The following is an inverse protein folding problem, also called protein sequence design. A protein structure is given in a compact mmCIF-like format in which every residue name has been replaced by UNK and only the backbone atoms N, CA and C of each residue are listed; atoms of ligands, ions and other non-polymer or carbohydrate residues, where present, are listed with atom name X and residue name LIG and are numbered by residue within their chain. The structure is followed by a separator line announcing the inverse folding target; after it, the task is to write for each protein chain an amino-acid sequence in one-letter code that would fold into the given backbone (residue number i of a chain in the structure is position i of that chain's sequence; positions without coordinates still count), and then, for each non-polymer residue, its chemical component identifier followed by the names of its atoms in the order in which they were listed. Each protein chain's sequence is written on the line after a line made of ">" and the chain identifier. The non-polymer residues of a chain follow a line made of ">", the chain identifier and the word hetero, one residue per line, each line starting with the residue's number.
data_IF_126016779616
#
_entry.id   IF_126016779616
#
_cell.length_a   1.000
_cell.length_b   1.000
_cell.length_c   1.000
_cell.angle_alpha   90.00
_cell.angle_beta   90.00
_cell.angle_gamma   90.00
#
_symmetry.space_group_name_H-M   'P 1'
#
loop_
_entity.id
_entity.type
_entity.pdbx_description
1 polymer ?
#
# COMPACT_ATOMS: atom_id res chain seq x y z
N UNK A 1 -33.84 1.44 -14.64
CA UNK A 1 -32.51 1.90 -13.94
C UNK A 1 -31.91 0.74 -13.17
N UNK A 2 -30.73 0.25 -13.81
CA UNK A 2 -29.74 -0.66 -13.30
C UNK A 2 -28.62 0.11 -11.91
N UNK A 3 -28.88 -0.69 -11.21
CA UNK A 3 -28.28 0.02 -10.11
C UNK A 3 -26.75 -0.71 -10.07
N UNK A 4 -26.09 -0.20 -9.20
CA UNK A 4 -24.64 -0.24 -9.41
C UNK A 4 -24.59 -1.83 -8.70
N UNK A 5 -23.84 -2.44 -10.17
CA UNK A 5 -23.56 -4.48 -10.28
C UNK A 5 -22.76 -4.40 -8.78
N UNK A 6 -23.10 -5.33 -7.47
CA UNK A 6 -22.03 -5.17 -6.40
C UNK A 6 -20.99 -6.50 -7.21
N UNK A 7 -20.00 -6.48 -7.67
CA UNK A 7 -18.77 -6.58 -7.96
C UNK A 7 -18.23 -7.67 -7.00
N UNK A 8 -18.57 -8.25 -6.25
CA UNK A 8 -17.78 -9.15 -5.30
C UNK A 8 -17.45 -10.79 -6.00
N UNK A 9 -16.29 -10.45 -5.57
CA UNK A 9 -15.18 -11.90 -5.99
C UNK A 9 -15.07 -12.96 -4.70
N UNK A 10 -15.50 -14.33 -5.26
CA UNK A 10 -15.12 -15.11 -3.69
C UNK A 10 -13.99 -15.44 -4.19
N UNK A 11 -13.11 -15.70 -2.96
CA UNK A 11 -11.99 -16.70 -2.33
C UNK A 11 -11.82 -17.59 -1.43
N UNK A 12 -10.94 -18.64 -1.97
CA UNK A 12 -11.16 -19.72 -1.38
C UNK A 12 -9.75 -20.01 -0.69
N UNK A 13 -9.74 -20.54 0.27
CA UNK A 13 -8.43 -20.01 1.41
C UNK A 13 -8.38 -21.56 2.27
N UNK A 14 -6.87 -22.24 2.08
CA UNK A 14 -7.32 -23.22 2.93
C UNK A 14 -6.05 -22.73 4.10
N UNK A 15 -5.83 -23.12 5.20
CA UNK A 15 -5.10 -23.35 6.57
C UNK A 15 -4.76 -24.64 6.50
N UNK A 16 -3.20 -24.31 7.82
CA UNK A 16 -3.45 -25.61 8.99
C UNK A 16 -4.27 -25.54 9.66
N UNK A 17 -4.78 -26.79 10.32
CA UNK A 17 -5.73 -26.74 11.58
C UNK A 17 -5.47 -25.86 12.47
N UNK A 18 -4.31 -25.85 13.39
CA UNK A 18 -4.06 -24.60 13.94
C UNK A 18 -3.86 -23.92 13.97
N UNK A 19 -3.86 -22.85 12.45
CA UNK A 19 -3.79 -21.57 11.83
C UNK A 19 -5.61 -21.22 11.81
N UNK A 20 -6.56 -22.50 11.79
CA UNK A 20 -8.50 -22.30 11.21
C UNK A 20 -8.83 -22.25 12.58
N UNK A 21 -7.98 -22.81 14.12
CA UNK A 21 -8.49 -22.29 15.01
C UNK A 21 -8.34 -21.06 15.63
N UNK A 22 -7.66 -20.24 15.15
CA UNK A 22 -7.00 -19.31 16.02
C UNK A 22 -8.13 -18.40 14.96
N UNK A 23 -8.17 -18.13 13.67
CA UNK A 23 -9.12 -17.57 13.00
C UNK A 23 -10.30 -17.75 13.92
N UNK A 24 -11.04 -19.01 14.39
CA UNK A 24 -12.41 -18.95 14.94
C UNK A 24 -12.30 -18.56 16.36
N UNK A 25 -11.35 -18.79 16.75
CA UNK A 25 -11.01 -18.04 17.89
C UNK A 25 -11.52 -16.39 18.04
N UNK A 26 -10.53 -15.58 17.20
CA UNK A 26 -10.50 -14.45 17.18
C UNK A 26 -11.50 -14.01 16.78
N UNK A 27 -12.37 -14.35 15.60
CA UNK A 27 -13.08 -14.31 15.26
C UNK A 27 -14.66 -14.44 16.07
N UNK A 28 -14.78 -15.04 16.96
CA UNK A 28 -15.51 -15.11 18.04
C UNK A 28 -15.23 -13.90 19.41
N UNK A 29 -14.03 -13.68 19.37
CA UNK A 29 -13.59 -13.00 20.51
C UNK A 29 -13.96 -11.52 20.12
N UNK A 30 -14.06 -11.18 19.12
CA UNK A 30 -14.52 -9.88 18.31
C UNK A 30 -15.58 -9.52 18.22
N UNK A 31 -16.73 -10.65 18.06
CA UNK A 31 -17.76 -10.20 17.48
C UNK A 31 -18.39 -10.91 16.04
N UNK A 32 -17.16 -11.78 15.26
CA UNK A 32 -17.37 -10.95 13.95
C UNK A 32 -17.42 -12.50 13.31
N UNK A 33 -17.69 -12.26 12.10
CA UNK A 33 -18.11 -12.94 10.69
C UNK A 33 -16.92 -13.65 10.53
N UNK A 34 -16.28 -14.98 9.47
CA UNK A 34 -14.74 -14.81 9.00
C UNK A 34 -14.82 -13.77 8.20
N UNK A 35 -15.41 -13.39 7.02
CA UNK A 35 -15.91 -12.79 5.93
C UNK A 35 -15.42 -10.99 6.17
N UNK A 36 -15.81 -10.54 7.82
CA UNK A 36 -15.80 -9.56 8.06
C UNK A 36 -14.29 -9.52 8.58
N UNK A 37 -13.77 -10.67 9.25
CA UNK A 37 -12.24 -10.68 10.26
C UNK A 37 -11.16 -10.70 8.64
N UNK A 38 -11.46 -11.20 8.22
CA UNK A 38 -10.78 -11.13 6.85
C UNK A 38 -10.49 -9.76 5.62
N UNK A 39 -11.57 -9.50 6.20
CA UNK A 39 -11.77 -8.04 4.96
C UNK A 39 -11.51 -6.75 5.97
N UNK A 40 -11.17 -6.62 7.25
CA UNK A 40 -10.23 -6.12 8.55
C UNK A 40 -8.79 -6.03 8.20
N UNK A 41 -8.57 -7.75 8.21
CA UNK A 41 -7.39 -8.05 8.16
C UNK A 41 -6.66 -7.77 6.97
N UNK A 42 -7.20 -7.96 6.18
CA UNK A 42 -6.90 -7.02 4.61
C UNK A 42 -6.42 -5.60 4.67
N UNK A 43 -7.74 -4.68 5.60
CA UNK A 43 -7.27 -3.29 5.08
C UNK A 43 -6.33 -3.59 5.83
N UNK A 44 -6.03 -3.72 7.35
CA UNK A 44 -4.65 -3.43 7.91
C UNK A 44 -3.64 -3.81 7.38
N UNK A 45 -3.50 -4.76 6.58
CA UNK A 45 -2.12 -5.36 6.07
C UNK A 45 -2.01 -4.28 4.92
N UNK A 46 -3.10 -3.95 4.18
CA UNK A 46 -2.95 -3.16 2.74
C UNK A 46 -2.18 -1.72 3.28
N UNK A 47 -2.91 -1.28 4.62
CA UNK A 47 -2.33 0.04 5.13
C UNK A 47 -0.99 0.22 5.55
N UNK A 48 -0.52 -1.30 6.63
CA UNK A 48 1.19 -1.26 6.79
C UNK A 48 1.70 -1.50 5.52
N UNK A 49 1.28 -2.26 4.54
CA UNK A 49 2.29 -2.63 3.06
C UNK A 49 2.80 -1.05 2.31
N UNK A 50 1.53 -0.34 2.65
CA UNK A 50 1.65 1.84 2.17
C UNK A 50 2.84 2.17 2.92
N UNK A 51 2.60 1.67 4.13
CA UNK A 51 3.40 2.78 5.47
C UNK A 51 4.77 2.21 5.13
N UNK A 52 4.96 0.95 5.22
CA UNK A 52 6.44 0.23 5.18
C UNK A 52 7.23 1.09 3.90
N UNK A 53 6.40 1.06 2.64
CA UNK A 53 6.84 2.03 1.28
C UNK A 53 7.05 2.90 1.65
N UNK A 54 6.56 3.74 2.09
CA UNK A 54 6.49 4.93 2.48
C UNK A 54 7.98 5.41 3.13
N UNK A 55 8.02 4.56 3.95
CA UNK A 55 8.90 4.92 4.80
C UNK A 55 10.30 4.26 4.44
N UNK A 56 10.45 3.24 3.70
CA UNK A 56 11.59 3.51 2.44
C UNK A 56 12.28 4.31 1.60
N UNK A 57 10.90 4.93 1.30
CA UNK A 57 11.43 6.20 0.29
C UNK A 57 11.76 7.25 1.26
N UNK A 58 11.31 7.37 2.24
CA UNK A 58 11.97 8.68 3.38
C UNK A 58 12.90 8.56 3.81
N UNK A 59 13.47 7.04 4.43
CA UNK A 59 14.66 6.38 4.62
C UNK A 59 16.10 7.02 3.39
N UNK A 60 15.05 6.23 2.59
CA UNK A 60 16.24 6.79 1.26
C UNK A 60 16.45 8.18 1.07
N UNK A 61 15.16 9.09 1.20
CA UNK A 61 15.62 10.53 1.34
C UNK A 61 16.31 11.44 2.13
N UNK A 62 16.01 10.73 3.58
CA UNK A 62 17.13 11.07 4.56
C UNK A 62 18.81 10.66 4.37
N UNK A 63 18.90 9.49 3.49
CA UNK A 63 20.62 9.65 3.25
C UNK A 63 21.21 10.01 2.06
N UNK A 64 19.85 10.80 1.33
CA UNK A 64 19.78 11.45 0.08
C UNK A 64 20.60 13.29 0.34
N UNK A 65 19.79 13.84 1.59
CA UNK A 65 19.40 14.99 2.20
C UNK A 65 19.82 14.84 3.95
N UNK A 66 19.96 14.77 4.89
CA UNK A 66 19.95 14.44 6.28
C UNK A 66 19.21 15.56 6.72
N UNK A 67 19.29 16.54 6.26
CA UNK A 67 19.18 18.17 6.74
C UNK A 67 17.15 18.31 6.11
N UNK A 68 16.84 17.09 5.46
CA UNK A 68 15.78 17.69 4.71
C UNK A 68 15.45 18.77 3.36
N UNK A 69 14.63 19.12 2.66
CA UNK A 69 14.35 19.80 1.55
C UNK A 69 13.52 20.83 1.92
N UNK A 70 14.13 22.37 1.74
CA UNK A 70 13.25 23.62 1.97
C UNK A 70 12.08 23.64 0.32
N UNK A 71 11.33 23.95 0.67
CA UNK A 71 9.91 24.03 -0.34
C UNK A 71 10.52 24.23 -1.66
N UNK A 72 11.43 25.55 -1.62
CA UNK A 72 11.55 25.92 -3.01
C UNK A 72 12.77 25.57 -3.88
N UNK A 73 13.79 24.26 -3.42
CA UNK A 73 14.57 23.28 -3.27
C UNK A 73 13.84 22.04 -4.14
N UNK A 74 12.75 21.61 -3.53
CA UNK A 74 12.04 20.31 -4.15
C UNK A 74 11.58 20.83 -5.47
N UNK A 75 10.85 22.30 -6.24
CA UNK A 75 10.58 22.37 -6.92
C UNK A 75 11.62 22.12 -8.07
N UNK A 76 12.61 23.05 -8.00
CA UNK A 76 13.60 22.91 -8.53
C UNK A 76 14.62 21.54 -8.78
N UNK A 77 14.47 20.65 -7.99
CA UNK A 77 14.63 19.38 -8.23
C UNK A 77 13.89 18.41 -9.11
N UNK A 78 12.58 18.84 -8.65
CA UNK A 78 11.32 17.88 -9.70
C UNK A 78 11.56 18.50 -11.53
N UNK A 79 11.84 19.68 -11.82
CA UNK A 79 12.05 20.43 -12.82
C UNK A 79 13.17 20.19 -13.43
N UNK A 80 14.19 19.58 -13.13
CA UNK A 80 15.72 19.14 -13.37
C UNK A 80 15.22 17.54 -13.62
N UNK A 81 14.51 17.01 -12.83
CA UNK A 81 14.20 15.37 -13.09
C UNK A 81 12.72 16.12 -14.18
N UNK A 82 12.24 16.05 -14.25
CA UNK A 82 11.48 16.49 -15.34
C UNK A 82 11.56 16.65 -16.92
N UNK A 83 12.99 17.45 -17.16
CA UNK A 83 13.64 17.72 -17.46
C UNK A 83 14.80 16.82 -17.96
N UNK A 84 14.95 16.21 -17.11
CA UNK A 84 16.02 15.03 -17.90
C UNK A 84 15.68 13.92 -18.09
N UNK A 85 14.14 13.49 -18.18
CA UNK A 85 13.41 12.66 -18.64
C UNK A 85 12.89 12.80 -19.50
N UNK A 86 12.63 13.96 -19.98
CA UNK A 86 12.25 14.70 -21.39
C UNK A 86 13.44 14.34 -22.19
N UNK A 87 14.97 14.90 -22.15
CA UNK A 87 15.75 14.12 -23.06
C UNK A 87 16.15 13.18 -22.99
N UNK A 88 16.12 12.18 -22.16
CA UNK A 88 16.18 10.98 -22.43
C UNK A 88 15.08 10.04 -23.77
N UNK A 89 14.00 10.68 -23.30
CA UNK A 89 12.94 10.56 -24.06
C UNK A 89 13.42 10.75 -25.82
N UNK A 90 14.01 12.07 -25.88
CA UNK A 90 14.11 12.78 -27.04
C UNK A 90 15.16 12.08 -27.34
N UNK A 91 16.43 11.19 -27.17
CA UNK A 91 17.52 10.23 -27.52
C UNK A 91 17.05 8.94 -27.62
N UNK A 92 15.98 8.37 -27.64
CA UNK A 92 15.22 7.14 -27.76
C UNK A 92 14.58 7.14 -29.04
N UNK A 93 14.10 8.08 -29.92
CA UNK A 93 13.74 8.41 -30.91
C UNK A 93 14.25 8.67 -32.21
#
# INVERSE_FOLDING_TARGET
>A
MSGPKRQSRVFTISFSEDLARQVDQVAREESRNLSELFREAFRTYRLERVRRRLQTNLGYGRTRNPQGYAKDEVENLVDELRASGRSKAKRRK
#
